data_IF_698274447259
#
_entry.id   IF_698274447259
#
_cell.length_a   1.000
_cell.length_b   1.000
_cell.length_c   1.000
_cell.angle_alpha   90.00
_cell.angle_beta   90.00
_cell.angle_gamma   90.00
#
_symmetry.space_group_name_H-M   'P 1'
#
loop_
_entity.id
_entity.type
_entity.pdbx_description
1 polymer ?
#
# COMPACT_ATOMS: atom_id res chain seq x y z
N UNK A 1 -14.97 8.95 -14.65
CA UNK A 1 -13.79 8.69 -15.07
C UNK A 1 -13.70 7.65 -16.19
N UNK A 2 -13.87 8.01 -17.24
CA UNK A 2 -13.42 7.76 -18.33
C UNK A 2 -12.20 8.04 -19.13
N UNK A 3 -10.81 7.38 -18.98
CA UNK A 3 -9.62 8.12 -19.68
C UNK A 3 -9.03 7.51 -19.48
N UNK A 4 -8.61 5.74 -19.50
CA UNK A 4 -7.74 4.73 -19.70
C UNK A 4 -7.83 3.85 -20.37
N UNK A 5 -8.44 4.21 -21.90
CA UNK A 5 -8.52 3.21 -22.94
C UNK A 5 -7.61 3.74 -24.29
N UNK A 6 -6.31 3.65 -24.46
CA UNK A 6 -5.60 3.76 -25.39
C UNK A 6 -4.49 2.80 -25.60
N UNK A 7 -4.85 1.44 -25.80
CA UNK A 7 -3.73 0.82 -26.27
C UNK A 7 -2.76 1.29 -27.84
N UNK A 8 -1.66 2.00 -27.63
CA UNK A 8 -0.76 2.54 -29.01
C UNK A 8 -0.02 1.02 -29.57
N UNK A 9 -0.21 0.19 -30.89
CA UNK A 9 0.22 -0.71 -31.30
C UNK A 9 1.58 0.25 -32.64
N UNK A 10 2.44 -1.01 -32.38
CA UNK A 10 3.69 -0.64 -32.73
C UNK A 10 3.76 -0.99 -34.36
N UNK A 11 3.96 -0.23 -35.53
CA UNK A 11 4.54 -0.42 -36.91
C UNK A 11 5.96 -0.57 -36.69
N UNK A 12 6.42 -1.24 -37.49
CA UNK A 12 7.91 -1.82 -37.98
C UNK A 12 8.90 -1.01 -38.63
N UNK A 13 9.77 -1.09 -39.03
CA UNK A 13 10.96 -0.36 -39.99
C UNK A 13 10.77 -0.64 -41.20
N UNK A 14 11.18 0.32 -42.32
CA UNK A 14 11.91 -0.05 -43.53
C UNK A 14 12.43 1.84 -44.13
N UNK A 15 13.65 1.61 -44.61
CA UNK A 15 14.75 2.47 -45.07
C UNK A 15 14.24 3.21 -45.96
N UNK A 16 15.19 4.37 -46.13
CA UNK A 16 15.44 4.93 -47.90
C UNK A 16 16.18 6.18 -47.22
N UNK A 17 17.67 6.30 -47.99
CA UNK A 17 18.56 7.05 -47.65
C UNK A 17 18.53 8.31 -48.43
N UNK A 18 18.82 9.62 -48.09
CA UNK A 18 19.26 10.93 -48.87
C UNK A 18 20.63 11.60 -48.39
N UNK A 19 21.80 11.58 -49.07
CA UNK A 19 22.57 12.66 -48.58
C UNK A 19 22.30 14.09 -48.85
N UNK A 20 22.68 14.59 -48.02
CA UNK A 20 23.21 16.24 -48.55
C UNK A 20 23.98 16.85 -47.18
N UNK A 21 24.73 17.35 -47.74
CA UNK A 21 26.05 17.60 -46.79
C UNK A 21 25.82 19.29 -46.59
N UNK A 22 26.43 20.11 -45.46
CA UNK A 22 27.11 21.79 -45.26
C UNK A 22 25.63 22.30 -45.04
N UNK A 23 26.42 23.44 -43.89
CA UNK A 23 27.42 24.17 -43.36
C UNK A 23 27.39 24.46 -41.72
N UNK A 24 28.88 24.32 -41.03
CA UNK A 24 28.86 24.89 -39.74
C UNK A 24 28.55 26.22 -39.62
N UNK A 25 28.21 26.93 -38.84
CA UNK A 25 28.00 28.10 -37.98
C UNK A 25 27.58 28.27 -36.87
N UNK A 26 28.27 28.70 -35.91
CA UNK A 26 28.49 28.99 -34.27
C UNK A 26 27.07 29.87 -33.90
N UNK A 27 26.21 29.40 -32.86
CA UNK A 27 25.95 30.03 -31.54
C UNK A 27 25.54 29.36 -30.95
N UNK A 28 26.04 29.86 -29.73
CA UNK A 28 26.19 29.84 -28.35
C UNK A 28 25.20 28.85 -27.41
N UNK A 29 25.51 29.14 -26.53
CA UNK A 29 25.10 28.18 -25.06
C UNK A 29 24.38 28.57 -24.35
N UNK A 30 22.94 27.48 -23.82
CA UNK A 30 22.25 27.84 -23.04
C UNK A 30 22.21 26.49 -22.23
N UNK A 31 23.18 26.45 -20.63
CA UNK A 31 22.50 25.44 -20.15
C UNK A 31 21.74 25.81 -19.07
N UNK A 32 20.29 25.30 -19.59
CA UNK A 32 18.84 25.71 -18.03
C UNK A 32 19.52 25.41 -17.01
N UNK A 33 19.07 26.43 -16.33
CA UNK A 33 19.54 26.33 -14.75
C UNK A 33 18.36 25.59 -14.13
N UNK A 34 19.23 24.27 -13.35
CA UNK A 34 18.19 23.88 -12.30
C UNK A 34 18.68 24.67 -11.30
N UNK A 35 17.20 25.23 -10.68
CA UNK A 35 16.73 26.36 -9.85
C UNK A 35 17.12 25.40 -9.06
N UNK A 36 17.73 25.91 -7.84
CA UNK A 36 18.35 25.30 -6.28
C UNK A 36 17.09 25.93 -5.79
N UNK A 37 16.19 25.49 -5.03
CA UNK A 37 15.19 25.61 -4.06
C UNK A 37 15.67 27.12 -2.73
N UNK A 38 15.28 27.72 -2.76
CA UNK A 38 15.60 29.38 -2.89
C UNK A 38 15.00 29.14 -0.90
N UNK A 39 16.04 28.84 -0.50
CA UNK A 39 16.38 28.62 1.44
C UNK A 39 15.94 30.00 1.84
N UNK A 40 16.45 30.96 1.69
CA UNK A 40 15.78 32.59 1.85
C UNK A 40 14.52 33.04 1.92
N UNK A 41 13.85 32.69 0.98
CA UNK A 41 12.26 32.94 1.15
C UNK A 41 11.68 32.10 2.05
N UNK A 42 11.87 30.65 2.11
CA UNK A 42 11.37 30.11 3.14
C UNK A 42 11.44 30.88 4.76
N UNK A 43 12.70 31.42 4.93
CA UNK A 43 13.05 32.04 6.68
C UNK A 43 12.58 33.52 6.53
N UNK A 44 11.89 34.37 5.41
CA UNK A 44 11.50 35.57 5.73
C UNK A 44 9.63 34.98 5.92
N UNK A 45 9.31 34.24 5.04
CA UNK A 45 7.46 33.57 5.87
C UNK A 45 7.61 32.73 7.04
N UNK A 46 9.14 32.26 7.09
CA UNK A 46 8.31 31.96 8.85
C UNK A 46 8.57 32.76 9.96
N UNK A 47 9.74 33.81 9.82
CA UNK A 47 10.14 34.97 10.55
C UNK A 47 8.75 35.52 10.82
N UNK A 48 8.08 35.96 9.48
CA UNK A 48 6.49 36.90 9.55
C UNK A 48 5.70 35.81 10.09
N UNK A 49 5.75 34.90 10.15
CA UNK A 49 4.37 34.19 11.08
C UNK A 49 4.64 34.05 12.13
N UNK A 50 6.30 34.02 12.43
CA UNK A 50 6.58 34.04 13.77
C UNK A 50 5.64 35.37 15.09
N UNK A 51 5.93 36.64 14.44
CA UNK A 51 5.11 37.99 14.86
C UNK A 51 3.70 37.88 14.33
N UNK A 52 3.48 37.11 13.65
CA UNK A 52 2.22 37.39 13.37
C UNK A 52 1.17 36.42 13.99
N UNK A 53 1.35 35.29 14.52
CA UNK A 53 1.47 34.13 15.70
C UNK A 53 0.99 34.54 17.12
N UNK A 54 2.18 35.22 17.21
CA UNK A 54 2.53 36.52 18.63
C UNK A 54 1.33 36.99 18.72
N UNK A 55 0.68 37.86 17.93
CA UNK A 55 0.10 39.49 17.89
C UNK A 55 -1.31 38.58 17.71
N UNK A 56 -1.50 37.57 17.08
CA UNK A 56 -2.66 36.46 17.22
C UNK A 56 -2.95 35.84 18.71
N UNK A 57 -1.83 35.00 19.68
CA UNK A 57 -2.22 34.83 20.71
C UNK A 57 -2.54 36.54 21.90
N UNK A 58 -1.80 37.51 21.57
CA UNK A 58 -2.02 38.31 22.28
C UNK A 58 -3.65 38.47 22.06
N UNK A 59 -4.13 38.43 20.71
CA UNK A 59 -5.50 38.95 20.89
C UNK A 59 -6.74 38.05 21.47
N UNK A 60 -6.29 36.74 21.30
CA UNK A 60 -6.48 35.83 21.93
C UNK A 60 -6.95 35.51 23.31
N UNK A 61 -5.77 36.63 24.16
CA UNK A 61 -5.58 37.07 25.44
C UNK A 61 -4.95 35.69 25.79
N UNK A 62 -4.18 35.08 25.11
CA UNK A 62 -3.68 33.41 25.42
C UNK A 62 -1.92 33.58 25.72
N UNK A 63 -2.17 34.57 27.21
CA UNK A 63 -0.82 34.91 27.79
C UNK A 63 0.12 33.74 28.23
N UNK A 64 -0.16 32.67 28.72
CA UNK A 64 0.71 31.68 29.26
C UNK A 64 0.87 30.38 28.50
N UNK A 65 0.26 30.61 27.05
CA UNK A 65 1.07 29.61 26.55
C UNK A 65 2.15 29.64 26.53
N UNK A 66 3.28 28.43 26.50
CA UNK A 66 4.32 28.36 26.85
C UNK A 66 4.81 27.33 25.85
N UNK A 67 6.05 27.02 24.98
CA UNK A 67 6.52 26.02 23.90
C UNK A 67 6.30 26.65 22.80
N UNK A 68 6.14 25.02 22.20
CA UNK A 68 6.15 24.93 20.30
C UNK A 68 4.80 25.59 19.58
N UNK A 69 4.72 26.52 18.81
CA UNK A 69 3.21 26.77 17.73
C UNK A 69 3.67 26.07 16.42
N UNK A 70 3.14 24.97 16.55
CA UNK A 70 2.90 23.73 15.06
C UNK A 70 2.20 24.53 14.31
N UNK A 71 2.30 25.12 12.88
CA UNK A 71 1.61 25.04 11.92
C UNK A 71 1.63 24.08 10.79
N UNK A 72 0.03 23.95 10.83
CA UNK A 72 0.09 22.90 9.81
C UNK A 72 -0.04 23.31 8.17
N UNK A 73 0.93 22.62 7.90
CA UNK A 73 1.03 22.60 6.50
C UNK A 73 0.55 21.55 5.68
N UNK A 74 -0.32 21.67 4.53
CA UNK A 74 -1.14 21.05 3.72
C UNK A 74 0.36 20.66 2.23
N UNK A 75 1.01 19.33 2.38
CA UNK A 75 1.78 19.57 1.67
C UNK A 75 1.14 18.53 -0.13
N UNK A 76 1.06 18.76 -1.34
CA UNK A 76 0.82 18.46 -2.56
C UNK A 76 1.40 17.41 -3.22
N UNK A 77 0.90 16.20 -3.76
CA UNK A 77 -0.78 15.96 -3.99
C UNK A 77 -0.95 14.92 -2.32
N UNK A 78 -1.72 15.47 -1.35
CA UNK A 78 -2.31 14.65 -0.44
C UNK A 78 -3.39 13.45 -0.64
N UNK A 79 -3.61 12.91 -1.97
CA UNK A 79 -4.94 12.08 -2.50
C UNK A 79 -4.01 11.18 -3.58
N UNK A 80 -2.37 11.18 -2.88
CA UNK A 80 -1.62 10.50 -3.65
C UNK A 80 -2.03 8.96 -3.94
N UNK A 81 -2.73 8.55 -2.54
CA UNK A 81 -3.27 6.58 -2.78
C UNK A 81 -1.59 6.14 -2.04
N UNK A 82 -0.66 6.52 -1.61
CA UNK A 82 0.57 6.25 -1.12
C UNK A 82 0.22 5.39 0.44
N UNK A 83 -0.90 6.22 1.25
CA UNK A 83 -1.29 5.84 2.52
C UNK A 83 -2.17 5.15 2.53
N UNK A 84 -2.59 4.11 3.45
CA UNK A 84 -4.13 3.94 3.72
C UNK A 84 -4.26 3.49 4.92
N UNK A 85 -5.23 3.72 5.74
CA UNK A 85 -5.38 3.93 6.92
C UNK A 85 -6.29 2.33 7.28
N UNK A 86 -5.56 1.61 8.59
CA UNK A 86 -6.13 0.18 8.82
C UNK A 86 -6.56 0.17 10.50
N UNK A 87 -7.47 0.00 10.70
CA UNK A 87 -7.64 -0.31 12.08
C UNK A 87 -6.89 -1.74 12.73
N UNK A 88 -6.63 -2.05 13.55
CA UNK A 88 -6.17 -3.08 13.87
C UNK A 88 -6.51 -3.28 15.48
N UNK A 89 -6.78 -4.27 16.11
CA UNK A 89 -6.66 -4.73 17.56
C UNK A 89 -5.52 -5.06 18.53
N UNK A 90 -5.31 -4.56 19.75
CA UNK A 90 -4.51 -4.29 20.47
C UNK A 90 -3.59 -6.35 20.30
N UNK A 91 -3.69 -7.31 20.07
CA UNK A 91 -3.15 -8.23 19.81
C UNK A 91 -2.64 -8.18 18.56
N UNK A 92 -3.23 -7.86 17.35
CA UNK A 92 -2.18 -7.55 16.02
C UNK A 92 -1.64 -6.50 15.82
N UNK A 93 -1.68 -5.37 16.48
CA UNK A 93 -0.93 -4.39 16.91
C UNK A 93 0.52 -5.18 17.27
N UNK A 94 0.09 -5.57 18.32
CA UNK A 94 1.78 -6.44 19.26
C UNK A 94 2.22 -7.25 18.01
N UNK A 95 1.19 -7.86 17.27
CA UNK A 95 2.43 -9.01 16.31
C UNK A 95 2.58 -8.02 15.09
N UNK A 96 2.33 -7.47 14.74
CA UNK A 96 2.82 -5.77 13.71
C UNK A 96 4.59 -5.35 13.90
N UNK A 97 3.83 -5.38 15.04
CA UNK A 97 5.18 -4.24 16.18
C UNK A 97 6.29 -5.63 16.21
N UNK A 98 5.91 -6.70 16.49
CA UNK A 98 7.17 -7.79 16.68
C UNK A 98 7.48 -8.47 15.26
N UNK A 99 6.93 -7.64 14.39
CA UNK A 99 7.52 -7.76 12.84
C UNK A 99 7.18 -8.96 11.79
N UNK A 100 5.58 -9.69 12.63
CA UNK A 100 4.92 -10.73 12.13
C UNK A 100 4.74 -9.94 10.30
N UNK A 101 5.03 -11.07 9.74
CA UNK A 101 4.70 -11.02 8.12
C UNK A 101 3.31 -11.22 7.82
N UNK A 102 2.51 -9.94 7.21
CA UNK A 102 0.97 -9.93 6.81
C UNK A 102 0.87 -10.17 4.99
N UNK A 103 0.02 -10.43 5.03
CA UNK A 103 -0.13 -10.84 2.98
C UNK A 103 -1.36 -10.54 2.84
N UNK A 104 -2.10 -9.83 2.17
CA UNK A 104 -3.10 -9.30 1.54
C UNK A 104 -3.67 -10.96 0.60
N UNK A 105 -5.02 -11.43 -0.03
CA UNK A 105 -5.21 -13.14 -0.80
C UNK A 105 -6.31 -12.36 -1.09
N UNK A 106 -6.73 -13.10 -2.27
CA UNK A 106 -7.76 -12.86 -3.44
C UNK A 106 -7.47 -12.69 -4.32
N UNK A 107 -8.40 -12.50 -5.25
CA UNK A 107 -8.56 -12.07 -6.80
C UNK A 107 -9.07 -10.81 -6.89
N UNK A 108 -9.14 -10.23 -8.49
CA UNK A 108 -9.55 -9.35 -8.86
C UNK A 108 -10.60 -9.17 -8.69
N UNK A 109 -11.48 -10.37 -8.70
CA UNK A 109 -13.10 -10.63 -8.32
C UNK A 109 -13.54 -10.40 -6.84
N UNK A 110 -12.51 -11.03 -6.03
CA UNK A 110 -12.87 -11.14 -4.73
C UNK A 110 -12.80 -10.54 -3.66
N UNK A 111 -13.77 -10.48 -2.58
CA UNK A 111 -12.92 -9.31 -1.48
C UNK A 111 -11.79 -9.51 -0.78
N UNK A 112 -10.94 -8.45 -0.32
CA UNK A 112 -9.15 -9.27 0.06
C UNK A 112 -9.55 -9.89 1.63
N UNK A 113 -8.87 -10.59 1.62
CA UNK A 113 -8.64 -10.85 3.32
C UNK A 113 -7.26 -10.61 3.48
N UNK A 114 -7.01 -10.26 4.85
CA UNK A 114 -5.92 -10.38 5.64
C UNK A 114 -5.15 -11.13 6.67
N UNK A 115 -4.21 -11.80 6.03
CA UNK A 115 -3.64 -13.11 6.31
C UNK A 115 -2.67 -12.88 7.36
N UNK A 116 -2.30 -13.46 8.76
CA UNK A 116 -1.30 -13.64 9.25
C UNK A 116 -0.65 -14.92 8.13
N UNK A 117 0.62 -15.49 9.42
CA UNK A 117 0.41 -16.97 9.31
C UNK A 117 -0.39 -17.86 9.89
N UNK A 118 -1.35 -17.53 10.92
CA UNK A 118 -2.08 -18.27 11.31
C UNK A 118 -3.94 -18.23 11.09
N UNK A 119 -3.77 -17.07 11.59
CA UNK A 119 -5.42 -16.13 11.41
C UNK A 119 -5.94 -15.41 10.51
N UNK A 120 -6.83 -15.77 9.91
CA UNK A 120 -7.16 -14.36 8.22
C UNK A 120 -8.35 -13.91 9.07
N UNK A 121 -8.26 -12.25 8.17
CA UNK A 121 -9.15 -11.27 8.38
C UNK A 121 -9.75 -10.77 7.62
N UNK A 122 -11.21 -10.91 7.76
CA UNK A 122 -11.71 -9.62 6.57
C UNK A 122 -11.76 -8.75 6.52
N UNK A 123 -11.05 -8.11 5.14
CA UNK A 123 -11.27 -6.62 5.24
C UNK A 123 -11.94 -5.65 4.63
N UNK A 124 -12.81 -5.24 5.49
CA UNK A 124 -13.68 -4.22 5.00
C UNK A 124 -13.43 -2.32 4.87
N UNK A 125 -13.85 -1.91 3.82
CA UNK A 125 -13.71 -0.11 3.77
C UNK A 125 -14.64 0.60 4.58
N UNK A 126 -14.66 1.23 5.51
CA UNK A 126 -15.44 1.75 6.59
C UNK A 126 -15.13 3.76 5.64
N UNK A 127 -16.48 4.21 5.80
CA UNK A 127 -16.81 5.39 5.86
C UNK A 127 -16.33 6.22 6.77
N UNK A 128 -15.80 7.55 7.13
CA UNK A 128 -16.73 8.07 8.41
C UNK A 128 -16.55 9.65 8.25
N UNK A 129 -17.60 10.62 8.62
CA UNK A 129 -18.15 11.73 8.56
C UNK A 129 -16.96 12.66 8.63
N UNK A 130 -15.70 12.40 9.01
CA UNK A 130 -14.82 13.39 9.73
C UNK A 130 -13.34 13.31 8.88
N UNK A 131 -12.72 13.71 8.92
CA UNK A 131 -11.17 14.27 8.03
C UNK A 131 -10.06 14.10 8.68
N UNK A 132 -9.90 12.56 8.47
CA UNK A 132 -8.44 12.45 9.01
C UNK A 132 -6.69 12.82 8.33
N UNK A 133 -6.19 13.68 9.41
CA UNK A 133 -4.78 14.29 8.51
C UNK A 133 -4.25 13.63 9.28
N UNK A 134 -2.92 12.69 8.32
CA UNK A 134 -1.77 11.95 8.49
C UNK A 134 -0.60 13.07 8.39
N UNK A 135 -0.07 13.28 9.50
CA UNK A 135 1.25 13.85 9.72
C UNK A 135 2.23 12.72 10.35
N UNK A 136 3.76 12.92 9.96
CA UNK A 136 4.82 12.19 10.67
C UNK A 136 5.40 12.12 11.61
N UNK A 137 4.97 13.79 12.32
CA UNK A 137 5.13 13.91 13.94
C UNK A 137 4.31 15.08 14.26
N UNK A 138 3.43 15.02 15.31
CA UNK A 138 3.18 15.79 16.46
C UNK A 138 3.00 16.28 17.04
N UNK A 139 4.00 17.31 18.32
CA UNK A 139 4.36 17.19 19.51
C UNK A 139 3.03 17.44 20.08
N UNK A 140 2.58 16.53 21.07
CA UNK A 140 1.66 16.82 22.60
C UNK A 140 1.53 17.77 23.40
N UNK A 141 0.74 18.68 23.94
CA UNK A 141 1.44 19.51 25.51
C UNK A 141 2.87 18.88 26.20
N UNK A 142 2.71 17.28 26.65
CA UNK A 142 3.33 16.89 27.42
C UNK A 142 5.25 16.57 26.91
N UNK A 143 4.94 17.11 25.59
CA UNK A 143 6.70 16.43 24.72
C UNK A 143 7.39 18.02 24.67
N UNK A 144 6.69 19.11 24.84
CA UNK A 144 6.59 20.17 24.70
C UNK A 144 7.63 20.70 26.28
N UNK A 145 8.99 21.12 26.32
CA UNK A 145 9.56 21.75 27.01
C UNK A 145 9.16 23.59 27.31
N UNK A 146 9.39 23.42 28.74
CA UNK A 146 8.87 25.12 29.47
C UNK A 146 9.79 26.31 28.43
N UNK A 147 10.81 25.99 26.92
CA UNK A 147 11.22 27.11 26.44
C UNK A 147 10.37 28.85 26.23
N UNK A 148 11.02 28.91 25.36
CA UNK A 148 10.66 30.53 24.44
C UNK A 148 9.87 29.53 22.98
N UNK A 149 8.16 30.49 22.70
CA UNK A 149 7.89 30.36 21.44
C UNK A 149 8.79 30.18 20.21
N UNK A 150 8.76 28.96 19.99
CA UNK A 150 9.11 28.30 18.56
C UNK A 150 8.49 28.11 17.48
N UNK A 151 8.35 28.18 16.20
CA UNK A 151 7.57 27.98 15.36
C UNK A 151 7.43 26.83 14.27
N UNK A 152 7.11 25.49 14.32
CA UNK A 152 7.50 24.13 14.13
C UNK A 152 6.49 24.12 12.69
N UNK A 153 6.89 24.09 11.20
CA UNK A 153 6.11 23.99 10.28
C UNK A 153 5.82 22.22 10.30
N UNK A 154 4.57 21.60 10.49
CA UNK A 154 4.48 20.37 10.53
C UNK A 154 3.70 19.90 8.93
N UNK A 155 3.79 19.30 7.89
CA UNK A 155 3.42 18.50 7.23
C UNK A 155 2.65 17.28 6.72
N UNK A 156 1.25 17.69 6.43
CA UNK A 156 -0.08 17.14 6.33
C UNK A 156 0.46 16.02 5.00
N UNK A 157 0.92 14.59 5.09
CA UNK A 157 1.30 14.12 3.76
C UNK A 157 0.33 13.18 3.42
N UNK A 158 -0.70 12.91 3.95
CA UNK A 158 -2.27 12.73 3.45
C UNK A 158 -3.52 12.95 3.96
N UNK A 159 -4.76 12.58 3.33
CA UNK A 159 -6.08 13.12 4.19
C UNK A 159 -6.99 12.12 3.92
N UNK A 160 -7.83 11.18 4.45
CA UNK A 160 -8.39 10.19 4.11
C UNK A 160 -9.83 10.50 4.93
N UNK A 161 -11.05 10.44 4.30
CA UNK A 161 -12.48 10.09 5.15
C UNK A 161 -12.45 8.40 5.33
N UNK A 162 -11.63 7.39 4.88
CA UNK A 162 -12.04 5.88 5.15
C UNK A 162 -10.86 5.25 5.61
N UNK A 163 -11.21 4.17 5.95
CA UNK A 163 -10.08 3.84 6.63
C UNK A 163 -10.51 2.01 6.83
N UNK A 164 -9.63 1.24 6.59
CA UNK A 164 -9.88 -0.27 6.92
C UNK A 164 -10.00 -1.13 7.62
N UNK A 165 -11.38 -1.73 7.82
CA UNK A 165 -11.51 -2.41 9.22
C UNK A 165 -10.92 -4.16 9.09
N UNK A 166 -10.60 -4.19 10.29
CA UNK A 166 -10.07 -5.78 10.05
C UNK A 166 -11.22 -6.50 11.47
N UNK A 167 -11.91 -7.75 10.30
CA UNK A 167 -12.65 -8.86 11.21
C UNK A 167 -12.04 -10.27 11.36
N UNK A 168 -11.65 -10.39 12.49
CA UNK A 168 -11.19 -12.20 11.95
C UNK A 168 -12.18 -13.30 11.86
N UNK A 169 -11.31 -13.98 10.69
CA UNK A 169 -12.60 -14.99 10.28
C UNK A 169 -12.45 -16.15 11.11
N UNK A 170 -13.52 -16.90 11.95
CA UNK A 170 -13.18 -18.50 12.77
C UNK A 170 -13.62 -19.25 11.74
N UNK A 171 -14.10 -19.15 10.62
CA UNK A 171 -14.65 -19.71 10.02
C UNK A 171 -14.25 -19.73 8.41
N UNK A 172 -13.55 -20.55 7.74
CA UNK A 172 -13.01 -20.16 6.45
C UNK A 172 -13.56 -21.34 5.32
N UNK A 173 -14.15 -20.42 4.08
CA UNK A 173 -14.84 -21.74 2.66
C UNK A 173 -13.92 -22.44 2.65
N UNK A 174 -13.77 -24.17 2.35
CA UNK A 174 -12.79 -24.95 1.27
C UNK A 174 -13.16 -25.11 0.54
N UNK A 175 -14.64 -24.33 -0.31
CA UNK A 175 -14.88 -24.39 -1.33
C UNK A 175 -13.99 -24.32 -2.53
N UNK A 176 -13.25 -22.95 -2.51
CA UNK A 176 -12.04 -22.60 -3.85
C UNK A 176 -11.36 -23.71 -3.48
N UNK A 177 -10.61 -24.38 -2.37
CA UNK A 177 -9.67 -25.41 -2.13
C UNK A 177 -10.12 -26.51 -3.16
N UNK A 178 -11.55 -27.13 -2.71
CA UNK A 178 -11.78 -28.23 -2.84
C UNK A 178 -12.12 -28.24 -4.42
N UNK A 179 -12.69 -26.87 -5.36
CA UNK A 179 -12.78 -27.13 -6.37
C UNK A 179 -11.43 -27.08 -7.50
N UNK A 180 -10.70 -26.30 -6.87
CA UNK A 180 -8.84 -26.57 -7.52
C UNK A 180 -8.27 -27.84 -7.01
N UNK A 181 -8.75 -28.44 -6.22
CA UNK A 181 -7.88 -29.79 -6.18
C UNK A 181 -8.67 -31.15 -6.92
N UNK A 182 -10.12 -30.74 -7.08
CA UNK A 182 -11.18 -31.69 -8.13
C UNK A 182 -10.53 -31.43 -9.39
N UNK A 183 -10.13 -30.22 -9.98
CA UNK A 183 -9.64 -30.47 -11.49
C UNK A 183 -8.74 -30.85 -11.55
N UNK A 184 -7.96 -31.66 -10.51
CA UNK A 184 -6.56 -32.25 -10.61
C UNK A 184 -6.41 -33.87 -10.13
N UNK A 185 -7.94 -34.35 -10.13
CA UNK A 185 -8.43 -35.89 -9.54
C UNK A 185 -7.44 -36.43 -10.17
N UNK A 186 -6.46 -37.23 -9.98
CA UNK A 186 -6.05 -38.69 -10.26
C UNK A 186 -7.19 -39.62 -10.70
N UNK A 187 -6.88 -39.66 -11.80
CA UNK A 187 -7.78 -41.17 -12.63
C UNK A 187 -7.06 -42.08 -12.52
N UNK A 188 -7.45 -43.12 -11.96
CA UNK A 188 -6.98 -43.71 -11.58
C UNK A 188 -7.61 -44.97 -12.83
N UNK A 189 -8.74 -44.81 -13.84
CA UNK A 189 -9.10 -45.94 -14.81
C UNK A 189 -8.39 -45.94 -16.09
N UNK A 190 -7.49 -44.95 -16.86
CA UNK A 190 -6.45 -44.72 -17.73
C UNK A 190 -5.09 -45.38 -17.71
N UNK A 191 -4.70 -46.51 -18.70
CA UNK A 191 -4.29 -47.20 -19.00
C UNK A 191 -2.84 -45.95 -19.20
N UNK A 192 -1.35 -45.95 -18.69
CA UNK A 192 -0.46 -44.73 -18.56
C UNK A 192 -0.73 -44.12 -19.84
N UNK A 193 -1.18 -43.24 -19.73
CA UNK A 193 -1.28 -42.16 -20.60
C UNK A 193 0.08 -41.25 -20.57
N UNK A 194 1.48 -41.29 -20.98
CA UNK A 194 2.36 -40.26 -20.31
C UNK A 194 2.55 -38.75 -20.11
N UNK A 195 1.77 -38.46 -21.45
CA UNK A 195 1.31 -37.18 -21.54
C UNK A 195 0.62 -36.87 -20.41
N UNK A 196 -0.39 -36.84 -19.72
CA UNK A 196 -1.00 -36.61 -18.24
C UNK A 196 -0.43 -36.24 -17.51
N UNK A 197 0.30 -35.46 -17.16
CA UNK A 197 0.73 -34.78 -15.91
C UNK A 197 0.27 -34.17 -15.57
N UNK A 198 -0.87 -35.15 -14.48
CA UNK A 198 -1.57 -34.44 -13.66
C UNK A 198 -1.14 -33.01 -12.66
N UNK A 199 -2.21 -31.76 -13.34
CA UNK A 199 -1.01 -30.76 -12.42
C UNK A 199 -1.39 -30.67 -11.07
N UNK A 200 0.15 -30.98 -10.19
CA UNK A 200 0.18 -30.76 -9.01
C UNK A 200 0.50 -29.45 -8.44
N UNK A 201 -0.40 -29.18 -7.36
CA UNK A 201 -0.23 -27.58 -6.84
C UNK A 201 0.79 -27.80 -5.88
N UNK A 202 2.15 -26.99 -5.84
CA UNK A 202 2.71 -26.45 -4.59
C UNK A 202 1.85 -25.84 -3.58
N UNK A 203 2.05 -25.65 -2.26
CA UNK A 203 1.73 -24.87 -1.21
C UNK A 203 1.38 -23.32 -2.20
N UNK A 204 2.17 -22.77 -2.20
CA UNK A 204 2.68 -21.64 -2.78
C UNK A 204 1.13 -20.93 -3.80
N UNK A 205 1.22 -22.12 -4.58
CA UNK A 205 0.12 -22.22 -5.72
C UNK A 205 -1.22 -22.11 -5.20
N UNK A 206 -1.65 -23.03 -4.62
CA UNK A 206 -2.70 -22.61 -3.65
C UNK A 206 -2.83 -21.54 -3.17
N UNK A 207 -2.08 -21.11 -1.91
CA UNK A 207 -2.31 -19.96 -1.41
C UNK A 207 -2.30 -18.57 -2.18
N UNK A 208 -1.59 -18.76 -3.38
CA UNK A 208 -2.27 -17.56 -4.13
C UNK A 208 -3.59 -17.27 -4.74
N UNK A 209 -4.61 -18.47 -4.69
CA UNK A 209 -5.83 -18.34 -5.15
C UNK A 209 -6.59 -18.60 -3.89
N UNK A 210 -6.21 -19.35 -3.13
CA UNK A 210 -7.14 -19.77 -1.69
C UNK A 210 -6.77 -18.66 -0.48
N UNK A 211 -8.48 -18.14 0.06
CA UNK A 211 -8.38 -16.88 0.73
C UNK A 211 -8.17 -16.95 2.20
N UNK A 212 -6.80 -17.97 2.65
CA UNK A 212 -6.75 -18.55 3.95
C UNK A 212 -4.98 -18.28 4.56
N UNK A 213 -4.78 -18.37 6.00
CA UNK A 213 -3.76 -18.46 6.34
C UNK A 213 -2.80 -19.83 5.64
N UNK A 214 -1.68 -19.86 5.92
CA UNK A 214 -0.62 -20.72 5.96
C UNK A 214 -0.79 -21.91 6.58
N UNK A 215 -1.15 -21.95 7.57
CA UNK A 215 -1.37 -22.98 9.01
C UNK A 215 -2.92 -23.55 8.81
N UNK A 216 -3.56 -22.50 8.56
CA UNK A 216 -5.26 -22.73 8.08
C UNK A 216 -5.39 -24.00 6.68
N UNK A 217 -4.48 -23.96 5.80
CA UNK A 217 -4.33 -24.33 4.79
C UNK A 217 -3.91 -25.79 4.77
N UNK A 218 -2.77 -25.68 5.36
CA UNK A 218 -2.38 -27.11 5.73
C UNK A 218 -3.22 -27.59 6.49
N UNK A 219 -3.99 -27.38 7.74
CA UNK A 219 -5.03 -28.17 8.28
C UNK A 219 -6.07 -28.60 8.01
N UNK A 220 -6.70 -28.17 6.54
CA UNK A 220 -7.38 -28.00 5.53
C UNK A 220 -6.92 -29.22 4.88
N UNK A 221 -6.02 -29.10 4.59
CA UNK A 221 -5.14 -30.43 3.68
C UNK A 221 -5.24 -31.09 4.09
N UNK A 222 -4.76 -31.64 5.89
CA UNK A 222 -4.80 -32.45 6.24
C UNK A 222 -6.06 -33.47 6.47
N UNK A 223 -7.41 -32.62 6.50
CA UNK A 223 -8.24 -33.49 6.64
C UNK A 223 -9.09 -33.19 4.72
N UNK A 224 -8.46 -33.10 3.91
CA UNK A 224 -8.76 -33.52 2.95
C UNK A 224 -8.54 -34.92 2.14
N UNK A 225 -9.61 -35.74 1.45
CA UNK A 225 -8.98 -36.48 0.77
C UNK A 225 -7.34 -36.42 -0.34
N UNK A 226 -6.39 -35.76 0.05
CA UNK A 226 -4.87 -35.14 -0.63
C UNK A 226 -3.58 -35.63 -0.32
N UNK A 227 -3.17 -36.27 -0.95
CA UNK A 227 -1.78 -37.07 -1.34
C UNK A 227 -0.74 -35.53 -1.97
N UNK A 228 0.37 -36.10 -1.16
CA UNK A 228 1.69 -35.12 -1.36
C UNK A 228 2.75 -35.98 -2.52
N UNK A 229 2.66 -35.43 -3.53
CA UNK A 229 3.64 -36.54 -4.25
C UNK A 229 4.46 -35.25 -5.57
N UNK A 230 5.47 -35.71 -5.71
CA UNK A 230 6.44 -34.78 -6.71
C UNK A 230 6.61 -33.54 -6.60
N UNK A 231 6.27 -32.66 -5.04
CA UNK A 231 5.99 -31.64 -4.61
C UNK A 231 5.29 -30.55 -4.29
N UNK A 232 3.92 -31.37 -5.02
CA UNK A 232 2.95 -31.34 -4.90
C UNK A 232 1.12 -31.63 -4.21
N UNK A 233 0.32 -30.96 -4.37
CA UNK A 233 -0.68 -31.88 -3.75
C UNK A 233 -2.11 -31.93 -4.50
N UNK A 234 -2.19 -33.28 -4.80
CA UNK A 234 -3.58 -34.08 -5.49
C UNK A 234 -4.43 -35.13 -5.24
N UNK A 235 -5.60 -34.60 -5.45
CA UNK A 235 -6.77 -35.12 -5.08
C UNK A 235 -7.32 -36.61 -5.63
N UNK A 236 -7.82 -37.49 -4.38
CA UNK A 236 -7.99 -38.84 -4.62
C UNK A 236 -9.40 -39.03 -4.35
N UNK A 237 -10.59 -38.45 -5.13
CA UNK A 237 -11.56 -39.37 -4.76
C UNK A 237 -12.13 -40.23 -5.48
#
# INVERSE_FOLDING_TARGET
MERFLKKTAVPGSSNAAAHRTLNASTTEVEVGQKQLPCVSLSMRSTRANIDNTKKLLDIAKLFDVKGEVQQIEFSSPLLSGDYRLIEVNPKLADRIESGERLVFRGELDDNPVLCTQQETYQVKEAETSNTLLVLPAVHFANEVGNGDHFLTARKVVAMHSQYVELRKLDVISLNRLKELLRENEIDWDETENPEQEGKSYTLDDLLDVVQMSEEQLMNALHYLPVIHQHGGYVSYI
#
